data_IF_731935172742
#
_entry.id   IF_731935172742
#
_cell.length_a   1.000
_cell.length_b   1.000
_cell.length_c   1.000
_cell.angle_alpha   90.00
_cell.angle_beta   90.00
_cell.angle_gamma   90.00
#
_symmetry.space_group_name_H-M   'P 1'
#
loop_
_entity.id
_entity.type
_entity.pdbx_description
1 polymer ?
#
# COMPACT_ATOMS: atom_id res chain seq x y z
N UNK A 1 -12.39 19.36 -13.27
CA UNK A 1 -12.03 18.22 -14.62
C UNK A 1 -12.97 16.82 -13.92
N UNK A 2 -13.94 16.26 -14.85
CA UNK A 2 -14.63 15.82 -14.44
C UNK A 2 -13.31 13.90 -15.14
N UNK A 3 -13.76 12.71 -13.56
CA UNK A 3 -13.28 11.83 -14.09
C UNK A 3 -14.30 10.83 -14.62
N UNK A 4 -13.77 9.61 -15.12
CA UNK A 4 -14.77 8.75 -15.31
C UNK A 4 -13.88 7.67 -15.53
N UNK A 5 -14.10 6.41 -15.19
CA UNK A 5 -13.84 4.57 -15.25
C UNK A 5 -13.73 4.87 -16.83
N UNK A 6 -12.66 3.88 -17.06
CA UNK A 6 -12.54 3.89 -18.83
C UNK A 6 -12.98 2.25 -18.59
N UNK A 7 -13.90 1.53 -19.31
CA UNK A 7 -14.44 0.48 -19.07
C UNK A 7 -13.40 -0.70 -20.22
N UNK A 8 -13.30 -1.51 -19.42
CA UNK A 8 -11.91 -2.65 -20.12
C UNK A 8 -10.62 -1.82 -20.20
N UNK A 9 -9.94 -0.44 -19.79
CA UNK A 9 -9.07 0.20 -19.77
C UNK A 9 -8.96 1.01 -21.40
N UNK A 10 -10.46 1.10 -22.17
CA UNK A 10 -10.46 2.05 -23.26
C UNK A 10 -10.43 3.21 -22.99
N UNK A 11 -9.83 4.21 -23.31
CA UNK A 11 -9.74 5.57 -23.11
C UNK A 11 -10.98 6.55 -23.66
N UNK A 12 -11.93 6.19 -24.91
CA UNK A 12 -12.77 6.51 -25.56
C UNK A 12 -14.40 5.69 -24.98
N UNK A 13 -13.57 4.24 -24.14
CA UNK A 13 -15.11 4.09 -23.64
C UNK A 13 -15.17 4.75 -22.34
N UNK A 14 -15.93 5.42 -21.95
CA UNK A 14 -16.43 6.01 -20.25
C UNK A 14 -17.03 5.58 -19.66
N UNK A 15 -17.21 4.95 -18.16
CA UNK A 15 -18.24 4.77 -17.72
C UNK A 15 -18.91 5.66 -16.63
N UNK A 16 -19.02 5.42 -15.30
CA UNK A 16 -19.40 6.08 -14.61
C UNK A 16 -18.70 7.35 -14.14
N UNK A 17 -19.31 8.39 -13.56
CA UNK A 17 -18.28 9.48 -13.15
C UNK A 17 -17.71 9.11 -11.72
N UNK A 18 -16.51 9.50 -11.28
CA UNK A 18 -15.93 8.61 -10.14
C UNK A 18 -15.13 10.27 -9.14
N UNK A 19 -15.10 10.29 -8.21
CA UNK A 19 -14.65 11.28 -7.24
C UNK A 19 -13.48 11.05 -6.62
N UNK A 20 -12.74 11.55 -6.29
CA UNK A 20 -10.95 10.95 -5.19
C UNK A 20 -11.60 10.42 -4.20
N UNK A 21 -11.09 9.40 -4.39
CA UNK A 21 -11.08 7.79 -2.75
C UNK A 21 -10.36 6.89 -3.51
N UNK A 22 -10.71 5.89 -2.62
CA UNK A 22 -10.16 4.36 -2.60
C UNK A 22 -10.60 3.77 -3.01
N UNK A 23 -10.55 2.57 -3.49
CA UNK A 23 -11.25 0.97 -4.15
C UNK A 23 -12.47 0.41 -2.46
N UNK A 24 -13.36 0.45 -3.01
CA UNK A 24 -14.44 -0.01 -1.57
C UNK A 24 -13.81 -1.37 -1.20
N UNK A 25 -13.00 -2.20 -1.98
CA UNK A 25 -12.52 -3.40 -1.12
C UNK A 25 -11.61 -2.93 0.11
N UNK A 26 -10.87 -1.65 -0.03
CA UNK A 26 -10.19 -1.27 0.40
C UNK A 26 -10.35 -0.40 1.78
N UNK A 27 -10.09 -0.96 2.76
CA UNK A 27 -10.44 0.38 3.77
C UNK A 27 -10.48 1.68 4.12
N UNK A 28 -11.72 2.60 4.45
CA UNK A 28 -12.31 3.34 3.81
C UNK A 28 -11.47 4.42 4.27
N UNK A 29 -11.09 5.85 3.48
CA UNK A 29 -10.50 6.88 3.42
C UNK A 29 -11.00 7.73 4.17
N UNK A 30 -10.80 7.98 5.27
CA UNK A 30 -11.28 9.09 6.23
C UNK A 30 -10.88 10.52 5.92
N UNK A 31 -11.98 11.41 5.17
CA UNK A 31 -11.80 12.84 5.02
C UNK A 31 -13.18 13.57 4.83
N UNK A 32 -13.15 14.58 5.56
CA UNK A 32 -14.25 15.70 5.66
C UNK A 32 -15.18 15.81 4.75
N UNK A 33 -14.36 16.18 3.47
CA UNK A 33 -14.90 16.65 2.19
C UNK A 33 -14.38 15.85 0.88
N UNK A 34 -13.24 16.40 -0.14
CA UNK A 34 -13.16 15.87 -0.89
C UNK A 34 -11.86 15.52 -0.45
N UNK A 35 -11.06 14.45 -0.53
CA UNK A 35 -9.73 13.50 -0.38
C UNK A 35 -8.81 14.17 -1.21
N UNK A 36 -7.72 14.72 -0.29
CA UNK A 36 -6.55 15.12 -0.63
C UNK A 36 -5.49 14.28 -1.24
N UNK A 37 -4.46 14.71 -1.77
CA UNK A 37 -2.94 13.47 -1.74
C UNK A 37 -2.47 14.03 -0.15
N UNK A 38 -2.71 14.79 0.31
CA UNK A 38 -2.27 14.77 1.73
C UNK A 38 -2.70 13.46 2.44
N UNK A 39 -4.29 13.50 2.67
CA UNK A 39 -5.40 12.65 3.02
C UNK A 39 -4.67 10.74 2.65
N UNK A 40 -4.16 10.98 1.35
CA UNK A 40 -4.10 9.61 0.86
C UNK A 40 -2.81 9.26 1.28
N UNK A 41 -1.79 10.41 1.47
CA UNK A 41 -0.25 10.27 1.99
C UNK A 41 -0.57 9.28 3.27
N UNK A 42 -1.65 10.20 4.06
CA UNK A 42 -1.65 9.61 5.88
C UNK A 42 -2.24 8.42 5.66
N UNK A 43 -3.58 8.09 4.81
CA UNK A 43 -4.07 6.51 4.94
C UNK A 43 -3.10 5.56 4.12
N UNK A 44 -2.11 5.76 3.71
CA UNK A 44 -1.04 4.60 2.99
C UNK A 44 -0.13 4.49 3.83
N UNK A 45 0.27 5.05 5.15
CA UNK A 45 1.34 5.35 6.19
C UNK A 45 0.30 5.02 7.56
N UNK A 46 -0.75 5.10 7.59
CA UNK A 46 -1.74 4.76 9.03
C UNK A 46 -0.97 3.52 9.47
N UNK A 47 -0.37 3.57 11.28
CA UNK A 47 -0.16 2.17 11.77
C UNK A 47 -1.24 0.73 11.48
N UNK A 48 -2.47 1.41 10.88
CA UNK A 48 -3.36 0.15 11.02
C UNK A 48 -3.20 -0.08 9.67
N UNK A 49 -2.18 0.08 8.80
CA UNK A 49 -2.25 -0.51 7.06
C UNK A 49 -0.68 -1.10 7.85
N UNK A 50 -0.84 -2.25 7.94
CA UNK A 50 0.52 -3.58 8.28
C UNK A 50 1.53 -3.34 6.64
N UNK A 51 0.81 -3.23 5.45
CA UNK A 51 1.95 -3.44 4.14
C UNK A 51 2.97 -2.63 4.09
N UNK A 52 2.34 -0.80 4.77
CA UNK A 52 3.64 -0.12 4.09
C UNK A 52 4.91 -0.13 4.90
N UNK A 53 4.52 -0.47 6.45
CA UNK A 53 5.78 -1.14 6.74
C UNK A 53 6.31 -2.24 6.68
N UNK A 54 6.04 -3.29 6.36
CA UNK A 54 6.10 -4.43 5.73
C UNK A 54 7.03 -4.52 4.32
N UNK A 55 6.57 -3.85 3.74
CA UNK A 55 7.51 -3.36 2.22
C UNK A 55 8.36 -2.99 2.24
N UNK A 56 8.48 -1.69 3.63
CA UNK A 56 9.85 -1.05 3.30
C UNK A 56 10.75 -1.55 4.27
N UNK A 57 10.67 -2.17 4.91
CA UNK A 57 11.37 -3.13 6.00
C UNK A 57 11.90 -4.36 4.80
N UNK A 58 11.15 -5.03 4.47
CA UNK A 58 11.78 -6.27 3.41
C UNK A 58 12.56 -5.42 2.21
N UNK A 59 12.33 -4.29 1.30
CA UNK A 59 13.37 -3.26 0.82
C UNK A 59 14.83 -3.08 0.88
N UNK A 60 14.71 -2.71 2.81
CA UNK A 60 15.66 -2.47 3.39
C UNK A 60 16.07 -3.69 3.80
N UNK A 61 15.81 -4.49 4.07
CA UNK A 61 16.48 -5.86 4.18
C UNK A 61 16.84 -6.73 3.06
N UNK A 62 16.61 -6.79 1.95
CA UNK A 62 17.01 -7.06 0.66
C UNK A 62 18.23 -6.11 -0.18
N UNK A 63 17.96 -4.65 0.45
CA UNK A 63 19.23 -3.99 0.41
C UNK A 63 20.49 -4.51 1.07
N UNK A 64 20.25 -4.77 2.30
CA UNK A 64 21.61 -5.12 3.22
C UNK A 64 22.14 -6.49 2.82
N UNK A 65 21.01 -7.67 2.43
CA UNK A 65 21.30 -8.66 2.43
C UNK A 65 21.19 -9.45 1.22
N UNK A 66 20.83 -8.75 0.07
CA UNK A 66 20.72 -9.52 -0.88
C UNK A 66 19.54 -9.96 -1.61
N UNK A 67 18.68 -10.90 -0.46
CA UNK A 67 17.61 -11.55 -0.37
C UNK A 67 16.54 -11.06 0.77
N UNK A 68 15.18 -10.25 0.33
CA UNK A 68 14.01 -9.94 1.00
C UNK A 68 13.91 -11.47 1.92
N UNK A 69 12.95 -11.02 2.98
CA UNK A 69 12.35 -12.12 4.20
C UNK A 69 11.01 -12.97 3.07
N UNK A 70 10.72 -11.41 2.37
CA UNK A 70 9.45 -11.74 0.90
C UNK A 70 10.83 -11.85 -0.65
N UNK A 71 10.55 -12.86 -1.14
CA UNK A 71 11.88 -12.73 -2.16
C UNK A 71 11.18 -11.77 -3.80
N UNK A 72 9.38 -11.86 -3.74
CA UNK A 72 9.15 -11.20 -4.45
C UNK A 72 8.68 -9.74 -4.12
N UNK A 73 10.29 -8.59 -3.89
CA UNK A 73 9.74 -7.07 -3.19
C UNK A 73 8.70 -6.66 -3.81
N UNK A 74 8.08 -6.67 -5.27
CA UNK A 74 6.89 -5.95 -6.06
C UNK A 74 5.81 -6.82 -5.57
N UNK A 75 5.42 -7.75 -5.16
CA UNK A 75 4.37 -8.80 -4.97
C UNK A 75 4.22 -9.31 -3.51
N UNK A 76 3.28 -8.05 -2.61
CA UNK A 76 3.20 -8.61 -1.06
C UNK A 76 1.12 -9.55 -0.96
N UNK A 77 1.20 -10.12 -2.45
CA UNK A 77 -0.30 -10.31 -2.65
C UNK A 77 0.22 -11.57 -2.56
N UNK A 78 -1.28 -12.49 -3.37
CA UNK A 78 -1.14 -13.98 -3.32
C UNK A 78 -0.33 -14.91 -4.23
N UNK A 79 -0.12 -13.78 -5.29
CA UNK A 79 0.65 -13.81 -5.61
C UNK A 79 2.65 -13.81 -5.95
N UNK A 80 2.51 -13.37 -5.00
CA UNK A 80 4.18 -13.28 -3.98
C UNK A 80 4.55 -14.53 -3.11
N UNK A 81 5.80 -14.56 -2.84
CA UNK A 81 6.11 -15.70 -2.42
C UNK A 81 5.81 -15.55 -0.51
N UNK A 82 5.81 -16.26 -0.25
CA UNK A 82 5.34 -16.32 1.52
C UNK A 82 6.47 -15.89 2.35
N UNK A 83 6.79 -14.95 3.24
CA UNK A 83 7.69 -14.57 4.05
C UNK A 83 8.49 -15.47 4.40
N UNK A 84 9.96 -15.78 4.12
CA UNK A 84 10.21 -16.89 4.74
C UNK A 84 10.27 -16.78 6.12
N UNK A 85 10.17 -15.44 7.00
CA UNK A 85 10.37 -15.36 8.75
C UNK A 85 9.26 -14.38 8.88
N UNK A 86 7.98 -14.93 8.97
CA UNK A 86 6.78 -13.68 9.08
C UNK A 86 6.84 -13.08 10.61
N UNK A 87 7.41 -13.87 11.58
CA UNK A 87 7.28 -13.05 12.73
C UNK A 87 8.54 -12.27 12.65
N UNK A 88 9.49 -12.16 11.85
CA UNK A 88 10.49 -11.18 11.93
C UNK A 88 10.27 -10.58 11.15
N UNK A 89 9.59 -10.40 10.04
CA UNK A 89 8.88 -9.04 9.56
C UNK A 89 8.25 -8.26 10.16
N UNK A 90 7.02 -9.02 10.71
CA UNK A 90 5.76 -8.60 11.75
C UNK A 90 6.59 -7.42 12.84
N UNK A 91 7.96 -8.29 13.12
CA UNK A 91 8.41 -7.57 14.57
C UNK A 91 9.12 -6.56 13.56
N UNK A 92 9.91 -6.21 13.10
CA UNK A 92 10.58 -5.50 12.15
C UNK A 92 9.73 -4.37 11.89
N UNK A 93 8.48 -4.75 11.08
CA UNK A 93 7.54 -3.84 10.43
C UNK A 93 6.94 -2.76 12.07
N UNK A 94 6.60 -3.52 13.03
CA UNK A 94 6.01 -3.18 13.74
C UNK A 94 7.19 -1.91 14.67
N UNK A 95 8.15 -2.67 15.05
CA UNK A 95 9.14 -1.43 15.87
C UNK A 95 9.37 -0.24 14.39
N UNK A 96 9.58 -0.80 13.41
CA UNK A 96 10.10 0.12 12.07
C UNK A 96 9.10 1.90 12.45
N UNK A 97 7.67 1.04 12.17
CA UNK A 97 6.50 2.44 12.68
C UNK A 97 6.64 2.90 14.52
N UNK A 98 6.69 1.99 15.30
CA UNK A 98 6.99 2.42 16.71
C UNK A 98 8.21 3.51 17.23
N UNK A 99 9.03 3.71 16.10
CA UNK A 99 10.20 4.43 15.87
C UNK A 99 10.12 5.59 15.27
N UNK A 100 8.45 5.95 14.93
CA UNK A 100 8.73 6.81 14.10
C UNK A 100 9.58 7.26 12.78
N UNK A 101 9.75 6.27 11.75
CA UNK A 101 10.23 6.04 10.69
C UNK A 101 10.09 7.56 10.07
N UNK A 102 11.01 7.82 8.96
CA UNK A 102 11.45 8.76 8.31
C UNK A 102 11.52 9.04 7.05
#
# INVERSE_FOLDING_TARGET
>A
RVTTIHLGGDFLRKGAVVTPGVPSVLPPLLANDKPTRLDLAKWIVDPKNPLAARVTVNRMWQAYFGLGLVETENDFGTQGTAPSHPELLDWLASEFVARNWS
#
